data_IF_916542442410
#
_entry.id   IF_916542442410
#
_cell.length_a   1.000
_cell.length_b   1.000
_cell.length_c   1.000
_cell.angle_alpha   90.00
_cell.angle_beta   90.00
_cell.angle_gamma   90.00
#
_symmetry.space_group_name_H-M   'P 1'
#
loop_
_entity.id
_entity.type
_entity.pdbx_description
1 polymer ?
#
# COMPACT_ATOMS: atom_id res chain seq x y z
N UNK A 1 -5.85 7.03 -21.75
CA UNK A 1 -6.47 6.50 -20.43
C UNK A 1 -5.74 7.42 -19.60
N UNK A 2 -5.79 7.55 -18.31
CA UNK A 2 -6.07 8.42 -16.65
C UNK A 2 -4.63 7.54 -16.46
N UNK A 3 -3.63 7.79 -16.39
CA UNK A 3 -2.89 7.01 -15.14
C UNK A 3 -2.60 8.15 -14.19
N UNK A 4 -2.48 7.59 -12.84
CA UNK A 4 -1.90 8.15 -11.87
C UNK A 4 -0.68 7.71 -11.16
N UNK A 5 0.07 8.02 -10.06
CA UNK A 5 1.17 7.27 -9.63
C UNK A 5 1.43 7.74 -7.97
N UNK A 6 1.17 7.05 -7.45
CA UNK A 6 0.83 6.62 -5.87
C UNK A 6 2.37 6.00 -5.12
N UNK A 7 3.09 6.79 -4.22
CA UNK A 7 3.95 6.83 -3.78
C UNK A 7 3.87 7.36 -2.37
N UNK A 8 5.27 6.77 -1.46
CA UNK A 8 5.37 7.27 -0.16
C UNK A 8 6.35 8.32 0.23
N UNK A 9 5.89 9.71 0.76
CA UNK A 9 6.65 11.11 0.72
C UNK A 9 8.20 10.17 1.24
N UNK A 10 8.86 9.71 1.02
CA UNK A 10 10.16 9.24 1.78
C UNK A 10 11.05 10.83 2.32
N UNK A 11 11.63 10.56 3.50
CA UNK A 11 12.32 11.66 3.57
C UNK A 11 13.55 11.82 3.00
N UNK A 12 14.01 10.61 2.43
CA UNK A 12 15.38 10.78 1.80
C UNK A 12 15.05 11.42 0.52
N UNK A 13 13.48 11.70 -0.33
CA UNK A 13 13.11 11.93 -1.26
C UNK A 13 14.37 13.43 -1.09
N UNK A 14 14.32 13.30 -2.57
CA UNK A 14 15.91 14.95 -2.76
C UNK A 14 14.38 16.54 -2.58
N UNK A 15 15.48 17.25 -2.47
CA UNK A 15 15.06 18.28 -2.06
C UNK A 15 14.21 19.11 -3.16
N UNK A 16 14.51 18.97 -4.16
CA UNK A 16 14.62 19.71 -5.50
C UNK A 16 12.62 19.06 -6.08
N UNK A 17 12.51 17.69 -5.86
CA UNK A 17 11.06 17.38 -5.41
C UNK A 17 10.15 17.54 -4.61
N UNK A 18 10.85 17.61 -3.44
CA UNK A 18 9.94 18.21 -2.08
C UNK A 18 9.38 19.63 -2.39
N UNK A 19 9.90 20.38 -2.89
CA UNK A 19 9.38 21.69 -3.34
C UNK A 19 8.67 22.10 -4.44
N UNK A 20 8.51 21.07 -4.79
CA UNK A 20 7.17 21.15 -5.93
C UNK A 20 6.05 19.91 -5.52
N UNK A 21 6.08 19.80 -4.23
CA UNK A 21 4.96 19.02 -3.73
C UNK A 21 3.84 20.10 -3.18
N UNK A 22 2.75 19.65 -3.85
CA UNK A 22 1.40 20.47 -3.21
C UNK A 22 0.46 19.74 -2.15
N UNK A 23 -0.25 20.41 -1.27
CA UNK A 23 -0.68 19.84 -0.19
C UNK A 23 -2.05 19.65 -0.99
N UNK A 24 -2.80 18.67 -0.98
CA UNK A 24 -3.99 18.30 -1.76
C UNK A 24 -4.73 18.15 -0.36
N UNK A 25 -4.73 17.09 0.91
CA UNK A 25 -5.92 17.00 1.46
C UNK A 25 -5.46 15.57 2.67
N UNK A 26 -5.55 16.09 3.81
CA UNK A 26 -5.45 15.16 4.81
C UNK A 26 -6.43 13.91 5.28
N UNK A 27 -6.31 12.74 6.00
CA UNK A 27 -7.27 12.52 6.81
C UNK A 27 -6.49 11.20 7.85
N UNK A 28 -7.31 10.59 8.83
CA UNK A 28 -7.25 9.93 9.80
C UNK A 28 -7.73 8.29 9.13
N UNK A 29 -6.97 7.34 9.42
CA UNK A 29 -7.41 6.09 8.70
C UNK A 29 -6.56 5.18 10.24
N UNK A 30 -7.58 4.19 10.82
CA UNK A 30 -7.56 3.07 11.49
C UNK A 30 -6.67 2.33 10.86
N UNK A 31 -5.66 1.66 11.24
CA UNK A 31 -4.36 0.47 11.03
C UNK A 31 -4.46 -0.33 12.21
N UNK A 32 -5.94 -1.13 12.45
CA UNK A 32 -6.28 -2.07 13.41
C UNK A 32 -6.87 -0.84 14.58
N UNK A 33 -6.10 -1.00 15.87
CA UNK A 33 -6.22 0.18 17.04
C UNK A 33 -5.81 0.91 16.58
N UNK A 34 -4.61 0.98 15.60
CA UNK A 34 -3.58 2.24 15.74
C UNK A 34 -4.80 3.70 14.41
N UNK A 35 -4.77 4.60 15.24
CA UNK A 35 -5.01 5.75 14.17
C UNK A 35 -4.17 6.88 13.86
N UNK A 36 -3.66 6.64 12.11
CA UNK A 36 -3.05 7.25 11.90
C UNK A 36 -3.19 8.34 10.82
N UNK A 37 -2.38 9.20 11.04
CA UNK A 37 -2.72 10.37 10.42
C UNK A 37 -2.02 10.07 8.27
N UNK A 38 -2.95 10.35 7.42
CA UNK A 38 -2.62 10.19 6.17
C UNK A 38 -2.59 11.61 5.68
N UNK A 39 -1.25 12.33 4.94
CA UNK A 39 -1.57 13.08 4.18
C UNK A 39 -1.54 13.07 3.00
N UNK A 40 -1.89 13.45 2.11
CA UNK A 40 -2.03 13.33 0.68
C UNK A 40 -1.35 14.69 -0.08
N UNK A 41 -0.55 14.58 -0.62
CA UNK A 41 0.38 15.73 -1.59
C UNK A 41 1.02 15.41 -2.93
N UNK A 42 0.66 16.22 -3.74
CA UNK A 42 0.67 15.74 -5.42
C UNK A 42 1.58 16.72 -5.81
N UNK A 43 1.89 16.24 -7.30
CA UNK A 43 2.90 16.66 -8.18
C UNK A 43 2.35 16.64 -9.31
N UNK A 44 2.37 17.30 -10.55
CA UNK A 44 2.35 16.98 -12.09
C UNK A 44 3.84 16.76 -12.74
N UNK A 45 4.23 15.48 -12.93
CA UNK A 45 5.66 15.42 -13.84
C UNK A 45 5.26 15.08 -15.46
N UNK A 46 6.04 15.32 -16.27
CA UNK A 46 5.79 14.79 -17.69
C UNK A 46 4.33 14.33 -18.07
N UNK A 47 3.00 15.34 -17.17
CA UNK A 47 1.85 15.43 -17.53
C UNK A 47 1.15 13.96 -16.96
N UNK A 48 1.84 13.09 -16.07
CA UNK A 48 1.14 12.64 -15.42
C UNK A 48 1.09 13.00 -13.68
N UNK A 49 0.24 12.56 -13.13
CA UNK A 49 -0.28 13.07 -11.80
C UNK A 49 0.28 11.85 -11.07
N UNK A 50 1.09 12.89 -10.18
CA UNK A 50 1.83 11.67 -8.79
C UNK A 50 0.88 12.45 -7.42
N UNK A 51 0.52 11.40 -6.69
CA UNK A 51 0.48 11.60 -5.43
C UNK A 51 1.97 10.88 -4.74
N UNK A 52 1.65 11.47 -3.04
CA UNK A 52 2.86 11.17 -2.33
C UNK A 52 1.57 11.07 -0.97
N UNK A 53 2.09 9.87 -0.48
CA UNK A 53 1.25 9.19 1.27
C UNK A 53 2.36 10.52 1.91
N UNK A 54 1.70 10.87 2.95
CA UNK A 54 2.82 11.37 4.01
C UNK A 54 2.51 10.97 5.35
N UNK A 55 3.12 10.44 5.92
CA UNK A 55 3.31 10.47 7.28
C UNK A 55 4.82 10.42 7.64
N UNK A 56 5.00 10.95 9.00
CA UNK A 56 6.42 10.94 9.06
C UNK A 56 6.48 9.99 9.74
N UNK A 57 6.12 9.52 10.59
CA UNK A 57 6.30 8.32 11.82
C UNK A 57 6.89 6.99 10.63
N UNK A 58 6.20 6.97 9.73
CA UNK A 58 6.79 5.58 8.67
C UNK A 58 7.48 5.62 7.85
N UNK A 59 7.53 7.07 7.12
CA UNK A 59 8.62 7.59 6.03
C UNK A 59 9.69 8.39 6.27
N UNK A 60 10.26 9.08 7.80
CA UNK A 60 11.53 9.72 7.92
C UNK A 60 12.95 8.95 8.11
N UNK A 61 13.10 7.80 7.51
CA UNK A 61 14.07 7.21 7.43
C UNK A 61 15.18 7.89 6.50
N UNK A 62 16.25 7.49 6.52
CA UNK A 62 17.42 8.25 5.67
C UNK A 62 17.25 6.94 4.19
N UNK A 63 16.53 6.07 4.22
CA UNK A 63 16.06 5.22 2.73
C UNK A 63 15.40 4.91 2.65
N UNK A 64 14.49 4.50 1.76
CA UNK A 64 13.03 4.13 1.61
C UNK A 64 13.17 2.42 2.28
N UNK A 65 14.43 1.93 2.55
CA UNK A 65 14.05 0.30 3.13
C UNK A 65 14.74 0.54 4.82
N UNK A 66 14.35 -0.35 5.42
CA UNK A 66 15.31 -0.24 6.67
C UNK A 66 15.64 -1.76 7.38
N UNK A 67 14.75 -1.66 8.80
CA UNK A 67 14.79 -3.01 9.72
C UNK A 67 13.15 -3.51 8.89
N UNK A 68 12.98 -4.88 8.62
CA UNK A 68 12.09 -5.31 8.11
C UNK A 68 10.95 -5.37 9.16
N UNK A 69 11.38 -5.28 10.35
CA UNK A 69 10.11 -5.12 11.30
C UNK A 69 9.37 -3.35 10.99
N UNK A 70 10.18 -2.62 11.04
CA UNK A 70 9.62 -1.21 10.69
C UNK A 70 8.98 -0.94 9.23
N UNK A 71 9.50 -1.95 8.31
CA UNK A 71 8.86 -1.91 6.99
C UNK A 71 7.66 -2.69 6.51
N UNK A 72 7.19 -3.61 7.42
CA UNK A 72 6.81 -4.70 7.52
C UNK A 72 5.19 -3.49 7.93
N UNK A 73 4.91 -2.87 8.71
CA UNK A 73 4.44 -2.14 9.28
C UNK A 73 4.25 -0.80 8.58
N UNK A 74 5.20 0.01 7.99
CA UNK A 74 5.49 1.11 7.38
C UNK A 74 4.31 0.77 5.68
N UNK A 75 4.47 -0.58 5.10
CA UNK A 75 4.38 -1.25 4.04
C UNK A 75 2.63 -1.87 4.05
N UNK A 76 2.01 -1.98 5.39
CA UNK A 76 1.15 -2.43 5.95
C UNK A 76 -0.12 -1.33 5.62
N UNK A 77 0.75 -0.16 6.35
CA UNK A 77 0.02 1.44 6.51
C UNK A 77 -0.20 2.05 5.15
N UNK A 78 1.55 1.91 4.18
CA UNK A 78 1.11 2.47 2.79
C UNK A 78 -0.10 1.77 1.98
N UNK A 79 -0.22 0.45 2.14
CA UNK A 79 -0.99 -0.12 1.07
C UNK A 79 -2.49 0.26 1.47
N UNK A 80 -2.81 0.19 2.59
CA UNK A 80 -4.30 0.45 3.42
C UNK A 80 -4.24 2.15 3.07
N UNK A 81 -3.07 2.84 2.88
CA UNK A 81 -3.37 4.55 2.75
C UNK A 81 -4.38 4.44 1.65
N UNK A 82 -3.13 3.80 0.59
CA UNK A 82 -3.37 4.09 -1.21
C UNK A 82 -4.89 3.87 -1.58
N UNK A 83 -5.55 3.04 -0.94
CA UNK A 83 -6.85 2.41 -1.33
C UNK A 83 -8.05 3.70 -0.22
N UNK A 84 -7.65 3.77 1.01
CA UNK A 84 -8.54 5.15 1.69
C UNK A 84 -8.03 6.49 0.61
N UNK A 85 -6.86 6.51 0.47
CA UNK A 85 -7.31 8.02 -0.50
C UNK A 85 -7.92 8.19 -1.46
N UNK A 86 -8.09 7.06 -2.52
CA UNK A 86 -8.97 6.78 -3.73
C UNK A 86 -10.20 8.08 -3.74
N UNK A 87 -11.35 7.46 -2.67
CA UNK A 87 -12.16 8.50 -2.95
C UNK A 87 -12.47 10.18 -2.75
N UNK A 88 -10.69 10.56 -1.95
CA UNK A 88 -10.50 11.60 -1.41
C UNK A 88 -9.99 12.15 -2.76
N UNK A 89 -9.57 11.80 -3.84
CA UNK A 89 -8.68 12.38 -4.63
C UNK A 89 -9.51 12.66 -6.41
N UNK A 90 -10.48 12.19 -5.99
CA UNK A 90 -12.03 12.33 -7.20
C UNK A 90 -11.22 11.68 -8.63
N UNK A 91 -10.61 10.13 -8.10
CA UNK A 91 -10.20 9.53 -8.74
C UNK A 91 -10.42 7.35 -8.56
N UNK A 92 -11.36 7.30 -9.35
CA UNK A 92 -11.93 5.71 -9.24
C UNK A 92 -10.91 5.01 -10.52
N UNK A 93 -9.93 4.02 -10.18
CA UNK A 93 -9.55 3.55 -11.18
C UNK A 93 -10.15 2.42 -11.67
N UNK A 94 -10.01 1.88 -12.66
CA UNK A 94 -9.99 0.71 -13.20
C UNK A 94 -9.26 -0.16 -12.71
N UNK A 95 -8.10 0.23 -12.93
CA UNK A 95 -6.94 -0.87 -12.68
C UNK A 95 -6.08 -0.11 -10.99
N UNK A 96 -5.46 -1.45 -10.55
CA UNK A 96 -4.63 -0.61 -9.53
C UNK A 96 -3.26 -1.64 -9.76
N UNK A 97 -2.24 -1.21 -10.49
CA UNK A 97 -0.64 -1.52 -10.75
C UNK A 97 0.18 -1.74 -9.31
N UNK A 98 0.03 -2.98 -8.67
CA UNK A 98 1.20 -2.97 -7.62
C UNK A 98 2.29 -3.72 -8.11
N UNK A 99 3.27 -3.58 -7.22
CA UNK A 99 4.66 -3.30 -7.56
C UNK A 99 5.41 -4.23 -6.31
N UNK A 100 6.22 -5.53 -6.17
CA UNK A 100 6.99 -5.94 -5.32
C UNK A 100 6.29 -6.56 -4.10
N UNK A 101 6.42 -6.52 -2.92
CA UNK A 101 5.70 -6.95 -1.85
C UNK A 101 5.44 -5.79 -1.17
N UNK A 102 6.19 -4.70 -1.02
CA UNK A 102 5.97 -3.28 -0.79
C UNK A 102 4.49 -3.16 -0.86
N UNK A 103 3.95 -3.09 -2.14
CA UNK A 103 2.33 -2.74 -2.34
C UNK A 103 1.84 -4.32 -2.54
N UNK A 104 2.14 -5.66 -2.02
CA UNK A 104 1.57 -6.85 -1.82
C UNK A 104 0.28 -7.08 -1.00
N UNK A 105 0.15 -5.76 -0.02
CA UNK A 105 -0.95 -6.12 0.71
C UNK A 105 -2.47 -5.29 -0.06
N UNK A 106 -2.15 -4.41 -1.02
CA UNK A 106 -3.16 -3.56 -1.80
C UNK A 106 -4.20 -4.35 -2.06
N UNK A 107 -4.18 -5.82 -2.82
CA UNK A 107 -4.93 -6.55 -3.42
C UNK A 107 -5.69 -7.27 -2.37
N UNK A 108 -4.78 -7.57 -1.37
CA UNK A 108 -5.85 -8.17 0.23
C UNK A 108 -6.69 -7.13 0.82
N UNK A 109 -6.41 -6.09 1.09
CA UNK A 109 -7.20 -4.95 1.38
C UNK A 109 -8.23 -4.73 0.58
N UNK A 110 -8.11 -4.73 -0.87
CA UNK A 110 -9.03 -4.57 -1.54
C UNK A 110 -9.86 -5.34 -2.06
N UNK A 111 -9.60 -7.06 -1.73
CA UNK A 111 -10.76 -7.74 -1.21
C UNK A 111 -11.74 -7.65 -0.19
N UNK A 112 -11.23 -7.27 1.18
CA UNK A 112 -11.56 -6.94 2.34
C UNK A 112 -12.46 -5.10 2.15
N UNK A 113 -12.18 -4.12 1.58
CA UNK A 113 -12.83 -3.07 1.21
C UNK A 113 -14.01 -3.43 0.35
N UNK A 114 -13.83 -4.60 -0.41
CA UNK A 114 -15.29 -4.46 -1.38
C UNK A 114 -16.49 -4.91 -0.66
N UNK A 115 -16.14 -5.60 0.59
CA UNK A 115 -17.35 -6.19 1.91
C UNK A 115 -18.10 -4.97 2.25
N UNK A 116 -18.96 -4.53 1.80
CA UNK A 116 -19.45 -3.39 2.15
C UNK A 116 -19.57 -2.02 1.87
N UNK A 117 -18.80 -1.67 0.70
CA UNK A 117 -18.56 -0.70 0.21
C UNK A 117 -18.55 -0.45 -1.41
N UNK A 118 -19.36 0.04 -2.33
CA UNK A 118 -19.30 -0.29 -3.59
C UNK A 118 -18.47 0.66 -4.33
N UNK A 119 -17.96 1.39 -3.89
CA UNK A 119 -16.57 2.43 -4.18
C UNK A 119 -15.68 1.37 -4.96
N UNK A 120 -15.45 0.49 -4.28
CA UNK A 120 -14.27 -0.69 -4.73
C UNK A 120 -14.62 -1.71 -5.81
N UNK A 121 -16.07 -1.85 -5.95
CA UNK A 121 -16.20 -3.30 -6.34
C UNK A 121 -15.91 -2.94 -7.51
N UNK A 122 -15.61 -3.99 -9.06
CA UNK A 122 -14.79 -4.00 -9.87
C UNK A 122 -13.59 -3.33 -10.31
N UNK A 123 -12.96 -2.31 -9.16
CA UNK A 123 -11.41 -2.34 -9.70
C UNK A 123 -11.12 -3.12 -9.57
N UNK A 124 -9.74 -3.57 -10.16
CA UNK A 124 -8.96 -4.93 -11.03
C UNK A 124 -7.27 -4.53 -9.90
N UNK A 125 -6.67 -5.62 -10.10
CA UNK A 125 -5.50 -5.37 -9.69
C UNK A 125 -4.51 -6.54 -10.67
N UNK A 126 -3.37 -5.42 -10.86
CA UNK A 126 -2.10 -6.38 -11.03
C UNK A 126 -1.20 -6.17 -10.56
N UNK A 127 -0.48 -7.05 -10.57
CA UNK A 127 0.61 -7.61 -9.62
C UNK A 127 1.87 -8.11 -10.11
N UNK A 128 3.09 -7.10 -10.25
CA UNK A 128 4.08 -7.21 -11.16
C UNK A 128 5.34 -7.83 -9.95
N UNK A 129 6.01 -8.33 -10.17
CA UNK A 129 7.09 -8.96 -9.24
C UNK A 129 7.96 -8.99 -10.01
N UNK A 130 9.40 -7.58 -9.70
CA UNK A 130 10.77 -7.52 -10.18
C UNK A 130 11.76 -8.04 -9.25
N UNK A 131 11.96 -8.77 -7.85
CA UNK A 131 12.42 -9.30 -7.36
C UNK A 131 11.92 -10.18 -6.28
N UNK A 132 12.13 -11.53 -6.81
CA UNK A 132 11.10 -12.54 -5.78
C UNK A 132 11.83 -13.28 -4.33
N UNK A 133 13.09 -12.33 -4.58
CA UNK A 133 14.39 -12.52 -3.09
C UNK A 133 13.19 -12.14 -1.78
N UNK A 134 13.10 -10.95 -2.27
CA UNK A 134 12.21 -10.24 -0.95
C UNK A 134 10.79 -10.13 -0.87
N UNK A 135 10.30 -11.09 0.48
CA UNK A 135 8.90 -11.15 -0.32
C UNK A 135 8.07 -10.21 1.01
N UNK A 136 8.59 -9.96 2.08
CA UNK A 136 7.90 -9.08 2.99
C UNK A 136 7.16 -10.01 4.32
N UNK A 137 8.07 -10.82 4.92
CA UNK A 137 7.39 -12.03 5.47
C UNK A 137 7.66 -11.35 7.04
N UNK A 138 7.06 -11.99 7.82
CA UNK A 138 7.14 -11.48 9.30
C UNK A 138 5.47 -12.71 9.73
N UNK A 139 5.88 -12.44 11.07
CA UNK A 139 5.45 -13.58 12.59
C UNK A 139 3.56 -13.13 12.18
N UNK A 140 2.88 -14.46 11.59
CA UNK A 140 1.45 -14.08 11.57
C UNK A 140 0.50 -13.36 12.48
N UNK A 141 0.83 -13.34 14.02
CA UNK A 141 -0.02 -12.65 15.08
C UNK A 141 0.04 -10.84 15.06
N UNK A 142 1.60 -11.13 14.55
CA UNK A 142 2.49 -9.50 14.58
C UNK A 142 1.31 -8.84 13.05
N UNK A 143 1.05 -9.37 11.77
CA UNK A 143 1.01 -8.97 10.94
C UNK A 143 -0.56 -8.75 11.32
N UNK A 144 -1.21 -9.46 11.55
CA UNK A 144 -2.54 -9.26 12.31
C UNK A 144 -2.69 -8.23 12.81
N UNK A 145 -2.23 -7.90 14.16
CA UNK A 145 -1.99 -6.96 15.16
C UNK A 145 -1.97 -5.21 14.35
N UNK A 146 -1.07 -5.27 13.20
CA UNK A 146 -0.92 -4.27 12.47
C UNK A 146 -2.23 -4.42 11.49
N UNK A 147 -2.23 -5.01 10.70
CA UNK A 147 -3.37 -4.96 9.96
C UNK A 147 -4.96 -4.63 9.91
N UNK A 148 -5.14 -5.29 11.08
CA UNK A 148 -6.72 -5.42 11.45
C UNK A 148 -7.09 -6.50 10.73
N UNK A 149 -6.93 -7.21 9.39
CA UNK A 149 -7.10 -8.21 8.56
C UNK A 149 -7.60 -8.98 9.52
N UNK A 150 -9.00 -9.51 9.27
CA UNK A 150 -9.54 -11.17 9.73
C UNK A 150 -8.39 -12.23 9.85
N UNK A 151 -9.02 -13.07 10.99
CA UNK A 151 -7.71 -14.51 10.55
C UNK A 151 -8.01 -15.25 9.27
N UNK A 152 -9.20 -14.81 8.68
CA UNK A 152 -9.36 -15.75 7.29
C UNK A 152 -8.37 -15.28 6.00
N UNK A 153 -7.68 -14.43 6.11
CA UNK A 153 -6.69 -14.23 5.31
C UNK A 153 -5.21 -14.81 5.55
N UNK A 154 -5.17 -14.98 6.63
CA UNK A 154 -4.12 -16.04 7.38
C UNK A 154 -4.05 -17.13 7.03
N UNK A 155 -4.15 -18.25 6.34
CA UNK A 155 -4.09 -19.89 6.05
C UNK A 155 -3.45 -19.97 4.47
N UNK A 156 -2.70 -20.93 4.77
CA UNK A 156 -1.85 -21.38 3.99
C UNK A 156 -2.00 -21.01 2.34
N UNK A 157 -3.73 -21.03 1.95
CA UNK A 157 -4.02 -20.85 0.71
C UNK A 157 -4.06 -19.39 0.55
N UNK A 158 -3.75 -18.46 1.49
CA UNK A 158 -4.00 -17.36 1.23
C UNK A 158 -2.44 -16.33 1.51
N UNK A 159 -2.54 -15.67 2.77
CA UNK A 159 -1.31 -14.46 3.09
C UNK A 159 -0.61 -15.35 3.62
N UNK A 160 -0.84 -16.44 4.49
CA UNK A 160 -0.22 -17.25 5.31
C UNK A 160 1.19 -17.95 4.47
N UNK A 161 2.47 -18.12 4.68
CA UNK A 161 3.37 -19.25 4.01
C UNK A 161 4.49 -19.88 4.83
N UNK A 162 4.58 -20.91 5.31
CA UNK A 162 5.51 -21.43 6.56
C UNK A 162 5.38 -20.88 8.01
N UNK A 163 3.90 -20.67 8.20
CA UNK A 163 3.56 -20.48 9.75
C UNK A 163 3.26 -18.17 9.58
N UNK A 164 4.21 -17.86 8.92
CA UNK A 164 4.26 -16.75 8.57
C UNK A 164 3.43 -15.63 7.41
N UNK A 165 3.10 -14.36 8.15
CA UNK A 165 2.61 -13.88 6.74
C UNK A 165 3.47 -13.02 5.56
N UNK A 166 3.01 -13.32 4.33
CA UNK A 166 3.66 -13.23 3.60
C UNK A 166 3.30 -11.99 2.40
N UNK A 167 3.48 -10.92 2.49
CA UNK A 167 3.01 -9.87 1.87
C UNK A 167 3.08 -9.87 -0.18
N UNK A 168 4.10 -10.30 -0.23
CA UNK A 168 4.09 -10.83 -1.78
C UNK A 168 3.05 -11.95 -2.10
N UNK A 169 2.97 -12.66 -1.35
CA UNK A 169 2.29 -14.03 -1.60
C UNK A 169 0.82 -13.65 -1.39
N UNK A 170 0.42 -12.59 -0.27
CA UNK A 170 -1.28 -12.27 -0.52
C UNK A 170 -0.73 -11.23 -1.80
N UNK A 171 -0.47 -10.12 -2.26
CA UNK A 171 -0.45 -9.92 -3.68
C UNK A 171 -1.03 -10.63 -5.01
N UNK A 172 -0.09 -11.85 -4.85
CA UNK A 172 0.06 -12.89 -5.93
C UNK A 172 -1.35 -13.36 -5.99
N UNK A 173 -2.19 -13.77 -4.76
CA UNK A 173 -2.88 -14.87 -4.59
C UNK A 173 -4.62 -14.00 -5.04
N UNK A 174 -4.19 -12.76 -4.64
CA UNK A 174 -5.81 -11.58 -4.45
C UNK A 174 -5.55 -10.97 -5.82
N UNK A 175 -4.17 -10.55 -6.70
CA UNK A 175 -4.40 -9.95 -7.81
C UNK A 175 -5.26 -10.60 -9.27
N UNK A 176 -5.83 -10.20 -9.81
CA UNK A 176 -6.12 -10.22 -11.31
C UNK A 176 -5.43 -10.79 -12.16
N UNK A 177 -4.50 -10.24 -11.81
CA UNK A 177 -2.97 -10.46 -12.78
C UNK A 177 -1.32 -10.50 -12.36
N UNK A 178 -1.15 -11.36 -13.01
CA UNK A 178 0.29 -11.16 -12.30
C UNK A 178 1.43 -10.98 -13.33
N UNK A 179 2.51 -10.33 -13.26
CA UNK A 179 3.42 -9.75 -14.28
C UNK A 179 4.97 -10.01 -13.97
N UNK A 180 5.74 -10.27 -14.36
CA UNK A 180 7.28 -10.41 -14.38
C UNK A 180 8.53 -9.58 -15.17
#
# INVERSE_FOLDING_TARGET
YDVRVMLPKYMCMKQEWKDKLQYHTHFYMDLNWRKQYVGILEMEYEGILFYFIDNEYYFNGYAPYGDIYADIEKFAFFSKAVLSSLPLIDFRPDIIHCHDWQTGLIPVFLDNFRYGNEYYRGIKTIMTIHNLKFQGTWDTKRVRDITGLPQYYFVPDKVEAYKDANYLKGGIVYADRITT
#
